data_IF_021118392759
#
_entry.id   IF_021118392759
#
_cell.length_a   1.000
_cell.length_b   1.000
_cell.length_c   1.000
_cell.angle_alpha   90.00
_cell.angle_beta   90.00
_cell.angle_gamma   90.00
#
_symmetry.space_group_name_H-M   'P 1'
#
loop_
_entity.id
_entity.type
_entity.pdbx_description
1 polymer ?
#
# COMPACT_ATOMS: atom_id res chain seq x y z
N UNK A 1 -38.44 -3.40 -17.59
CA UNK A 1 -37.81 -2.73 -16.41
C UNK A 1 -36.52 -3.50 -16.71
N UNK A 2 -35.72 -3.73 -17.27
CA UNK A 2 -34.38 -4.25 -16.93
C UNK A 2 -33.28 -4.01 -17.35
N UNK A 3 -33.13 -2.49 -16.68
CA UNK A 3 -31.60 -1.95 -17.21
C UNK A 3 -30.83 -1.47 -16.36
N UNK A 4 -31.33 -1.48 -14.47
CA UNK A 4 -30.45 -0.75 -13.72
C UNK A 4 -29.65 -2.03 -13.35
N UNK A 5 -29.87 -3.71 -12.92
CA UNK A 5 -29.19 -4.94 -12.49
C UNK A 5 -27.91 -4.98 -12.93
N UNK A 6 -27.63 -4.69 -14.08
CA UNK A 6 -26.38 -4.86 -14.95
C UNK A 6 -25.60 -3.97 -14.47
N UNK A 7 -25.96 -2.63 -14.76
CA UNK A 7 -24.45 -1.73 -14.16
C UNK A 7 -24.05 -1.71 -12.34
N UNK A 8 -25.18 -1.99 -11.36
CA UNK A 8 -24.67 -2.19 -10.50
C UNK A 8 -24.21 -3.45 -9.52
N UNK A 9 -24.35 -4.34 -10.53
CA UNK A 9 -23.60 -6.04 -10.37
C UNK A 9 -22.09 -5.34 -11.00
N UNK A 10 -21.78 -4.88 -11.90
CA UNK A 10 -20.57 -4.38 -12.50
C UNK A 10 -19.83 -3.54 -12.05
N UNK A 11 -20.42 -2.91 -11.26
CA UNK A 11 -19.55 -1.59 -10.14
C UNK A 11 -19.25 -2.17 -9.13
N UNK A 12 -20.43 -3.17 -8.35
CA UNK A 12 -19.99 -4.16 -7.15
C UNK A 12 -18.52 -5.01 -7.42
N UNK A 13 -18.49 -5.44 -8.30
CA UNK A 13 -17.63 -6.64 -8.88
C UNK A 13 -16.49 -6.04 -9.16
N UNK A 14 -16.23 -4.59 -9.60
CA UNK A 14 -14.90 -3.58 -9.75
C UNK A 14 -14.50 -3.28 -8.62
N UNK A 15 -15.31 -3.01 -7.77
CA UNK A 15 -15.24 -2.25 -6.41
C UNK A 15 -14.26 -3.75 -5.51
N UNK A 16 -15.29 -4.75 -5.64
CA UNK A 16 -14.26 -6.22 -4.96
C UNK A 16 -12.84 -6.26 -5.44
N UNK A 17 -12.74 -6.55 -6.46
CA UNK A 17 -11.54 -6.96 -7.05
C UNK A 17 -10.65 -5.77 -6.94
N UNK A 18 -11.00 -4.54 -7.02
CA UNK A 18 -9.96 -3.61 -6.74
C UNK A 18 -9.85 -3.46 -5.16
N UNK A 19 -10.07 -3.54 -4.19
CA UNK A 19 -10.14 -4.02 -3.03
C UNK A 19 -9.56 -5.17 -2.48
N UNK A 20 -9.76 -6.36 -2.94
CA UNK A 20 -8.62 -7.59 -2.88
C UNK A 20 -7.11 -7.44 -3.46
N UNK A 21 -7.07 -6.53 -4.52
CA UNK A 21 -5.53 -6.12 -5.26
C UNK A 21 -5.04 -4.85 -4.68
N UNK A 22 -5.86 -4.13 -3.20
CA UNK A 22 -5.42 -3.60 -2.43
C UNK A 22 -4.51 -4.21 -1.05
N UNK A 23 -5.60 -5.02 -0.63
CA UNK A 23 -5.19 -6.21 0.06
C UNK A 23 -3.93 -7.14 0.25
N UNK A 24 -3.72 -7.70 -1.08
CA UNK A 24 -2.31 -8.58 -1.44
C UNK A 24 -1.31 -7.41 -1.40
N UNK A 25 -1.38 -6.52 -2.14
CA UNK A 25 -0.35 -5.27 -1.69
C UNK A 25 0.06 -4.90 -0.10
N UNK A 26 -0.83 -4.84 0.49
CA UNK A 26 -0.80 -4.14 1.80
C UNK A 26 -0.17 -5.89 2.63
N UNK A 27 -0.80 -6.55 2.93
CA UNK A 27 -0.14 -8.05 2.75
C UNK A 27 1.22 -8.41 2.90
N UNK A 28 2.13 -8.08 1.30
CA UNK A 28 3.23 -8.12 0.92
C UNK A 28 4.45 -7.44 1.55
N UNK A 29 3.64 -5.82 1.76
CA UNK A 29 4.29 -4.55 2.29
C UNK A 29 4.85 -5.25 3.80
N UNK A 30 4.04 -5.58 4.43
CA UNK A 30 3.60 -6.42 5.90
C UNK A 30 4.55 -7.39 6.31
N UNK A 31 5.02 -8.02 4.91
CA UNK A 31 5.35 -9.38 5.43
C UNK A 31 7.31 -8.80 5.06
N UNK A 32 7.16 -7.70 4.03
CA UNK A 32 8.20 -7.29 3.76
C UNK A 32 8.63 -6.29 5.20
N UNK A 33 8.02 -5.76 5.22
CA UNK A 33 8.31 -4.70 6.28
C UNK A 33 8.72 -5.18 8.02
N UNK A 34 8.05 -6.29 8.03
CA UNK A 34 8.56 -7.49 9.20
C UNK A 34 10.14 -8.03 8.89
N UNK A 35 10.02 -8.66 7.84
CA UNK A 35 11.26 -9.34 7.63
C UNK A 35 12.22 -7.95 7.58
N UNK A 36 12.33 -7.15 7.14
CA UNK A 36 13.38 -5.82 7.13
C UNK A 36 13.19 -5.31 8.60
N UNK A 37 12.68 -5.03 9.94
CA UNK A 37 12.22 -4.79 11.17
C UNK A 37 13.54 -6.05 11.86
N UNK A 38 13.10 -7.25 11.55
CA UNK A 38 13.50 -8.13 11.76
C UNK A 38 15.49 -8.11 11.65
N UNK A 39 15.94 -8.98 10.31
CA UNK A 39 17.14 -8.86 9.95
C UNK A 39 17.77 -7.37 9.92
N UNK A 40 17.44 -6.56 9.72
CA UNK A 40 18.37 -5.06 10.43
C UNK A 40 17.99 -4.58 11.67
N UNK A 41 17.21 -4.96 12.39
CA UNK A 41 16.93 -5.04 13.53
C UNK A 41 18.16 -5.53 14.30
N UNK A 42 18.65 -6.74 14.09
CA UNK A 42 19.66 -7.84 14.46
C UNK A 42 20.89 -6.87 14.14
N UNK A 43 20.76 -6.61 12.45
CA UNK A 43 22.21 -6.14 12.12
C UNK A 43 22.77 -4.63 12.75
N UNK A 44 21.32 -3.40 13.14
CA UNK A 44 21.96 -2.56 14.10
C UNK A 44 22.29 -2.67 15.31
N UNK A 45 21.39 -3.92 15.91
CA UNK A 45 22.39 -4.08 17.35
C UNK A 45 23.62 -4.50 17.54
N UNK A 46 24.13 -5.11 16.50
CA UNK A 46 25.70 -5.60 15.92
C UNK A 46 26.53 -4.56 15.47
N UNK A 47 26.00 -3.50 14.59
CA UNK A 47 26.51 -2.48 14.01
C UNK A 47 25.76 -1.46 13.77
N UNK A 48 26.02 -0.74 14.31
CA UNK A 48 25.09 0.78 14.89
C UNK A 48 25.18 1.36 13.54
N UNK A 49 24.40 1.71 12.78
CA UNK A 49 24.16 2.99 11.72
C UNK A 49 22.78 3.60 12.03
N UNK A 50 22.91 5.10 11.87
CA UNK A 50 22.19 6.31 11.85
C UNK A 50 21.05 6.11 10.61
N UNK A 51 21.15 5.94 9.22
CA UNK A 51 20.36 5.53 8.48
C UNK A 51 19.77 4.44 8.54
N UNK A 52 20.50 3.52 9.17
CA UNK A 52 19.86 2.39 9.31
C UNK A 52 18.69 2.30 10.58
N UNK A 53 18.93 3.00 11.42
CA UNK A 53 17.65 3.61 12.72
C UNK A 53 16.52 4.20 12.34
N UNK A 54 17.11 5.05 10.90
CA UNK A 54 16.00 6.18 10.37
C UNK A 54 14.64 5.02 9.82
N UNK A 55 15.47 4.17 8.81
CA UNK A 55 14.61 2.88 8.05
C UNK A 55 13.84 2.05 8.94
N UNK A 56 14.48 1.98 10.08
CA UNK A 56 13.67 0.93 11.20
C UNK A 56 12.62 1.65 11.76
N UNK A 57 12.64 2.97 12.45
CA UNK A 57 11.99 4.04 13.02
C UNK A 57 10.92 4.04 12.12
N UNK A 58 10.85 4.25 10.19
CA UNK A 58 9.71 4.20 9.41
C UNK A 58 8.90 3.03 9.46
N UNK A 59 9.73 2.25 9.61
CA UNK A 59 8.91 0.61 8.90
C UNK A 59 8.39 0.25 10.62
N UNK A 60 8.86 0.59 11.56
CA UNK A 60 8.26 0.14 12.54
C UNK A 60 6.93 0.61 13.05
N UNK A 61 6.86 2.17 12.94
CA UNK A 61 5.88 3.22 12.52
C UNK A 61 5.12 2.52 11.69
N UNK A 62 4.84 1.87 10.68
CA UNK A 62 4.08 1.87 9.79
C UNK A 62 3.45 0.48 10.34
N UNK A 63 3.80 -1.09 10.06
CA UNK A 63 3.39 -2.11 10.96
C UNK A 63 1.83 -1.91 11.85
N UNK A 64 2.41 -1.00 12.57
CA UNK A 64 0.50 -0.97 13.18
C UNK A 64 -0.71 -0.41 12.35
N UNK A 65 -0.42 0.39 11.67
CA UNK A 65 -1.13 0.94 10.46
C UNK A 65 -1.55 -0.46 9.90
N UNK A 66 -0.76 -0.91 9.37
CA UNK A 66 -1.03 -2.18 8.33
C UNK A 66 -1.51 -3.14 8.69
N UNK A 67 -1.43 -3.36 10.48
CA UNK A 67 -2.23 -4.78 10.70
C UNK A 67 -4.01 -4.35 10.86
N UNK A 68 -3.71 -2.89 11.39
CA UNK A 68 -5.44 -2.14 11.06
C UNK A 68 -6.16 -2.14 10.56
N UNK A 69 -5.21 -1.89 9.02
CA UNK A 69 -5.81 -1.88 7.91
C UNK A 69 -6.19 -3.32 7.52
N UNK A 70 -5.80 -4.27 7.58
CA UNK A 70 -5.85 -5.83 7.50
C UNK A 70 -7.01 -6.04 8.79
N UNK A 71 -7.19 -5.74 9.74
CA UNK A 71 -8.35 -5.38 10.31
C UNK A 71 -9.78 -5.39 10.15
N UNK A 72 -9.92 -3.94 10.11
CA UNK A 72 -10.72 -3.24 9.03
C UNK A 72 -11.21 -3.97 7.66
N UNK A 73 -10.28 -4.33 7.00
CA UNK A 73 -10.81 -5.27 5.73
C UNK A 73 -11.46 -6.34 5.97
N UNK A 74 -10.56 -7.15 7.10
CA UNK A 74 -11.58 -8.49 7.47
C UNK A 74 -12.89 -7.91 7.90
N UNK A 75 -12.78 -7.14 8.83
CA UNK A 75 -14.35 -6.68 9.17
C UNK A 75 -15.50 -6.41 8.62
N UNK A 76 -14.87 -5.33 7.24
CA UNK A 76 -15.55 -5.44 6.31
C UNK A 76 -16.27 -6.49 5.41
N UNK A 77 -15.62 -7.31 5.01
CA UNK A 77 -15.72 -8.77 4.36
C UNK A 77 -16.42 -9.05 5.27
N UNK A 78 -16.27 -9.39 6.82
CA UNK A 78 -17.28 -10.34 7.17
C UNK A 78 -18.43 -9.84 7.42
N UNK A 79 -18.70 -8.44 7.73
CA UNK A 79 -19.73 -7.91 7.98
C UNK A 79 -20.61 -6.72 7.05
N UNK A 80 -20.05 -7.12 5.51
CA UNK A 80 -20.51 -6.60 4.67
C UNK A 80 -21.99 -6.32 4.07
N UNK A 81 -22.81 -7.13 4.54
CA UNK A 81 -24.22 -6.82 4.05
C UNK A 81 -24.74 -6.40 5.48
N UNK A 82 -23.98 -5.61 6.59
CA UNK A 82 -25.27 -5.67 8.05
C UNK A 82 -24.87 -4.02 7.80
N UNK A 83 -23.61 -3.47 7.09
CA UNK A 83 -23.38 -2.36 6.55
C UNK A 83 -23.99 -1.02 6.41
N UNK A 84 -24.60 -0.20 7.01
CA UNK A 84 -24.96 0.30 6.56
C UNK A 84 -24.19 2.23 5.90
N UNK A 85 -24.99 2.38 4.72
CA UNK A 85 -23.87 3.40 3.93
C UNK A 85 -22.85 4.27 4.34
N UNK A 86 -24.07 5.41 5.73
CA UNK A 86 -23.07 6.08 6.27
C UNK A 86 -21.79 5.47 7.19
N UNK A 87 -22.18 4.41 7.33
CA UNK A 87 -20.94 3.70 8.09
C UNK A 87 -19.55 3.33 7.36
N UNK A 88 -19.94 2.85 6.14
CA UNK A 88 -19.10 2.35 5.14
C UNK A 88 -18.25 3.47 4.89
N UNK A 89 -18.53 5.01 4.56
CA UNK A 89 -17.54 6.12 4.07
C UNK A 89 -17.00 6.28 5.47
N UNK A 90 -16.96 6.31 6.84
CA UNK A 90 -16.23 6.55 7.93
C UNK A 90 -15.05 5.27 7.88
N UNK A 91 -15.79 4.72 7.79
CA UNK A 91 -14.51 2.95 7.51
C UNK A 91 -13.55 3.28 6.39
N UNK A 92 -14.19 3.69 5.12
CA UNK A 92 -13.16 3.59 3.98
C UNK A 92 -12.21 5.39 4.58
N UNK A 93 -12.88 6.12 5.16
CA UNK A 93 -11.69 7.39 5.37
C UNK A 93 -10.75 6.65 6.18
N UNK A 94 -10.75 6.22 7.07
CA UNK A 94 -9.88 5.50 7.96
C UNK A 94 -8.97 4.61 7.49
N UNK A 95 -9.44 3.50 6.22
CA UNK A 95 -8.87 3.30 5.85
C UNK A 95 -7.60 3.82 4.59
N UNK A 96 -8.17 4.86 4.07
CA UNK A 96 -7.41 5.60 3.37
C UNK A 96 -6.47 6.24 4.06
N UNK A 97 -6.06 6.67 5.40
CA UNK A 97 -5.47 7.19 6.10
C UNK A 97 -4.69 6.25 6.67
N UNK A 98 -5.13 4.99 7.00
CA UNK A 98 -4.21 3.88 7.20
C UNK A 98 -2.89 3.50 6.47
N UNK A 99 -4.10 3.35 5.04
CA UNK A 99 -2.89 3.33 3.67
C UNK A 99 -1.97 4.25 3.49
N UNK A 100 -2.32 5.37 3.22
CA UNK A 100 -0.85 6.40 3.14
C UNK A 100 -0.12 6.38 4.35
N UNK A 101 0.03 6.21 5.35
CA UNK A 101 0.46 5.96 6.29
C UNK A 101 1.83 4.68 6.07
N UNK A 102 0.70 3.50 6.01
CA UNK A 102 1.33 2.11 5.73
C UNK A 102 2.31 2.46 4.44
N UNK A 103 2.12 3.49 3.35
CA UNK A 103 3.30 3.49 1.78
C UNK A 103 4.27 4.28 2.60
N UNK A 104 4.52 4.74 3.47
CA UNK A 104 5.40 5.70 3.87
C UNK A 104 6.79 4.62 4.12
N UNK A 105 6.07 3.44 4.68
CA UNK A 105 7.10 2.38 4.82
C UNK A 105 8.19 1.84 3.41
N UNK A 106 7.72 2.29 2.31
CA UNK A 106 8.51 2.00 1.20
C UNK A 106 9.94 3.12 1.52
N UNK A 107 9.69 4.43 1.57
CA UNK A 107 10.69 5.37 1.95
C UNK A 107 12.02 4.37 2.85
N UNK A 108 11.55 3.82 4.27
CA UNK A 108 12.13 3.23 5.00
C UNK A 108 12.93 1.78 4.19
N UNK A 109 12.45 1.13 3.47
CA UNK A 109 12.76 -0.27 2.80
C UNK A 109 13.87 0.47 1.69
N UNK A 110 13.62 1.59 1.11
CA UNK A 110 14.33 2.41 0.08
C UNK A 110 16.02 2.53 0.98
N UNK A 111 15.75 3.53 2.10
CA UNK A 111 16.55 3.66 2.98
C UNK A 111 17.81 2.85 3.63
N UNK A 112 17.50 1.47 3.96
CA UNK A 112 17.42 0.24 4.31
C UNK A 112 18.35 -0.80 2.77
N UNK A 113 17.43 -0.62 1.54
CA UNK A 113 18.50 -1.43 0.91
C UNK A 113 19.57 -0.34 0.45
N UNK A 114 19.38 0.85 0.45
CA UNK A 114 20.18 1.83 0.32
C UNK A 114 21.70 1.54 1.05
N UNK A 115 21.35 1.29 2.49
CA UNK A 115 22.39 1.05 3.88
C UNK A 115 23.47 -0.27 3.23
N UNK A 116 22.39 -1.44 2.79
CA UNK A 116 22.75 -2.24 2.33
C UNK A 116 23.98 -2.67 1.37
N UNK A 117 23.43 -1.81 0.43
CA UNK A 117 24.29 -1.77 -0.88
C UNK A 117 23.91 -0.16 -1.73
N UNK A 118 25.11 0.69 -1.73
CA UNK A 118 24.36 1.47 -2.63
C UNK A 118 24.00 1.55 -4.08
N UNK A 119 24.41 0.39 -5.14
CA UNK A 119 23.77 -0.04 -6.13
C UNK A 119 22.36 -0.68 -6.05
N UNK A 120 21.82 -1.30 -4.92
CA UNK A 120 20.77 -2.25 -4.67
C UNK A 120 19.83 -0.85 -4.51
N UNK A 121 19.80 -0.15 -3.55
CA UNK A 121 19.56 0.97 -3.51
C UNK A 121 19.13 2.16 -4.53
N UNK A 122 19.85 2.38 -5.09
CA UNK A 122 19.54 3.14 -6.15
C UNK A 122 19.07 2.40 -7.32
N UNK A 123 19.18 1.42 -7.92
CA UNK A 123 18.48 0.81 -8.25
C UNK A 123 16.61 0.89 -8.25
N UNK A 124 16.93 0.49 -7.23
CA UNK A 124 15.14 0.27 -6.34
C UNK A 124 14.70 1.97 -6.82
N UNK A 125 15.11 2.84 -6.57
CA UNK A 125 14.46 4.41 -6.54
C UNK A 125 14.49 4.32 -7.97
N UNK A 126 15.42 4.53 -9.00
CA UNK A 126 15.47 4.16 -10.04
C UNK A 126 14.24 3.51 -10.56
N UNK A 127 14.57 2.72 -10.75
CA UNK A 127 12.79 1.77 -11.03
C UNK A 127 11.52 2.26 -10.74
N UNK A 128 11.47 2.35 -9.05
CA UNK A 128 10.48 2.88 -8.82
C UNK A 128 9.70 4.90 -9.23
N UNK A 129 11.07 5.27 -9.72
CA UNK A 129 10.54 6.43 -10.87
C UNK A 129 10.15 6.14 -11.75
N UNK A 130 11.32 5.19 -12.49
CA UNK A 130 10.73 4.53 -14.25
C UNK A 130 9.13 4.43 -14.27
N UNK A 131 8.81 3.65 -13.02
CA UNK A 131 7.48 3.01 -12.89
C UNK A 131 6.05 4.28 -13.12
N UNK A 132 6.52 4.93 -11.73
CA UNK A 132 5.77 6.08 -12.02
C UNK A 132 5.60 6.93 -12.87
N UNK A 133 6.69 7.07 -13.89
CA UNK A 133 6.44 7.90 -14.81
C UNK A 133 5.52 7.05 -15.96
N UNK A 134 5.75 6.02 -16.51
CA UNK A 134 5.03 4.91 -17.23
C UNK A 134 3.58 4.96 -16.54
N UNK A 135 3.52 5.28 -15.38
CA UNK A 135 2.15 5.25 -15.14
C UNK A 135 1.25 6.73 -15.55
N UNK A 136 2.03 7.43 -15.54
CA UNK A 136 1.81 8.80 -15.39
C UNK A 136 1.94 9.36 -17.43
N UNK A 137 2.23 8.09 -18.15
CA UNK A 137 2.18 8.50 -19.67
C UNK A 137 0.96 7.79 -20.10
N UNK A 138 1.03 6.40 -19.18
CA UNK A 138 -0.76 5.87 -19.52
C UNK A 138 -1.92 6.71 -19.30
N UNK A 139 -1.77 7.16 -18.27
CA UNK A 139 -3.02 8.17 -18.03
C UNK A 139 -3.29 9.45 -18.77
N UNK A 140 -2.12 9.82 -19.11
CA UNK A 140 -2.14 10.91 -20.09
C UNK A 140 -2.48 10.68 -21.52
N UNK A 141 -2.05 9.35 -22.27
CA UNK A 141 -2.39 9.07 -23.24
C UNK A 141 -4.04 8.78 -23.24
N UNK A 142 -4.63 8.12 -22.03
CA UNK A 142 -6.47 7.67 -21.67
C UNK A 142 -7.09 8.77 -22.46
N UNK A 143 -6.35 9.95 -21.36
CA UNK A 143 -6.81 11.30 -21.29
C UNK A 143 -7.50 11.96 -23.17
N UNK A 144 -6.08 11.43 -23.53
CA UNK A 144 -6.35 12.11 -24.94
C UNK A 144 -7.28 11.51 -25.93
N UNK A 145 -7.35 10.23 -25.55
CA UNK A 145 -8.59 9.05 -26.38
C UNK A 145 -9.58 9.56 -26.12
N UNK A 146 -9.70 9.59 -24.91
CA UNK A 146 -11.21 10.26 -24.45
C UNK A 146 -11.66 11.43 -25.17
N UNK A 147 -11.07 12.39 -25.03
CA UNK A 147 -11.40 13.53 -25.71
C UNK A 147 -11.37 14.21 -27.00
N UNK A 148 -11.12 12.55 -28.15
CA UNK A 148 -10.89 12.76 -29.56
C UNK A 148 -12.19 12.30 -30.34
#
# INVERSE_FOLDING_TARGET
>A
MVGNNLSSKDVVIQQESASEKRWTIMAALLGTNTAFALFHGIEQQSNYSALRQLGLIIVATAIPFQAVYFMIHAYLLEFSDRLHRKQYRLIQNLVMICQLVSYTSIMGIAIMLYVTHWVIGSAFLLSGLLALFMVRLAINQLSEVDEA
#
